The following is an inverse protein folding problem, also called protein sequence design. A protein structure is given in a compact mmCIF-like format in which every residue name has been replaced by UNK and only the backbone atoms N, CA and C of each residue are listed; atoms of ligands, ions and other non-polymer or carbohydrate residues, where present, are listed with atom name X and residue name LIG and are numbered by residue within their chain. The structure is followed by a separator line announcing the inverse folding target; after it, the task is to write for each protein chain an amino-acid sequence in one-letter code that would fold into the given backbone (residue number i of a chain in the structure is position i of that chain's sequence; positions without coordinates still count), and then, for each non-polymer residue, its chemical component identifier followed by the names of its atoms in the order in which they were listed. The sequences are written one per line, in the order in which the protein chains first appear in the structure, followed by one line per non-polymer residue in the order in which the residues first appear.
data_IF_252963696183
#
_entry.id   IF_252963696183
#
_cell.length_a   1.000
_cell.length_b   1.000
_cell.length_c   1.000
_cell.angle_alpha   90.00
_cell.angle_beta   90.00
_cell.angle_gamma   90.00
#
_symmetry.space_group_name_H-M   'P 1'
#
loop_
_entity.id
_entity.type
_entity.pdbx_description
1 polymer ?
#
# COMPACT_ATOMS: atom_id res chain seq x y z
N UNK A 1 -2.14 -11.55 -10.94
CA UNK A 1 -1.98 -10.07 -10.65
C UNK A 1 -1.16 -10.33 -8.49
N UNK A 2 -0.08 -9.82 -8.63
CA UNK A 2 0.93 -9.40 -7.80
C UNK A 2 0.07 -8.62 -6.51
N UNK A 3 0.94 -8.82 -5.35
CA UNK A 3 0.19 -8.64 -4.07
C UNK A 3 0.02 -6.55 -4.11
N UNK A 4 1.31 -6.12 -4.81
CA UNK A 4 1.06 -4.90 -4.73
C UNK A 4 0.54 -4.23 -6.24
N UNK A 5 -0.19 -5.07 -7.46
CA UNK A 5 -1.16 -4.58 -8.02
C UNK A 5 -2.34 -4.92 -7.50
N UNK A 6 -2.75 -5.90 -6.39
CA UNK A 6 -4.03 -5.86 -5.67
C UNK A 6 -4.02 -4.92 -4.83
N UNK A 7 -3.10 -4.43 -4.20
CA UNK A 7 -3.51 -2.93 -3.42
C UNK A 7 -3.58 -1.66 -3.70
N UNK A 8 -3.04 -1.49 -4.83
CA UNK A 8 -2.88 -0.45 -6.14
C UNK A 8 -4.75 -0.26 -6.28
N UNK A 9 -4.72 -1.36 -6.60
CA UNK A 9 -6.77 -1.57 -6.80
C UNK A 9 -7.44 -1.02 -5.44
N UNK A 10 -7.07 -1.89 -4.39
CA UNK A 10 -8.11 -1.72 -3.28
C UNK A 10 -7.64 -0.06 -2.64
N UNK A 11 -6.75 0.81 -3.11
CA UNK A 11 -6.55 2.09 -2.83
C UNK A 11 -7.61 2.54 -3.52
N UNK A 12 -7.53 2.61 -4.79
CA UNK A 12 -8.39 3.27 -5.64
C UNK A 12 -9.84 3.45 -5.68
N UNK A 13 -10.17 2.08 -5.35
CA UNK A 13 -11.49 1.52 -5.10
C UNK A 13 -12.17 2.26 -3.48
N UNK A 14 -11.00 2.26 -2.62
CA UNK A 14 -11.28 3.38 -1.12
C UNK A 14 -11.28 4.37 -1.58
N UNK A 15 -10.91 5.22 -2.45
CA UNK A 15 -10.99 6.50 -2.68
C UNK A 15 -12.39 7.00 -3.70
N UNK A 16 -12.44 5.96 -4.16
CA UNK A 16 -13.57 6.04 -4.81
C UNK A 16 -15.40 5.83 -3.99
N UNK A 17 -15.19 5.07 -2.80
CA UNK A 17 -15.82 5.14 -2.01
C UNK A 17 -15.99 5.84 -0.89
N UNK A 18 -15.05 6.66 -0.70
CA UNK A 18 -14.53 7.70 -0.06
C UNK A 18 -14.08 6.84 1.67
N UNK A 19 -13.69 6.00 1.92
CA UNK A 19 -12.86 5.22 2.73
C UNK A 19 -12.01 5.47 2.74
N UNK A 20 -10.91 5.71 1.66
CA UNK A 20 -9.32 6.83 2.11
C UNK A 20 -9.78 7.96 1.34
N UNK A 21 -9.13 8.73 2.37
CA UNK A 21 -8.87 10.55 2.41
C UNK A 21 -8.19 10.46 1.25
N UNK A 22 -8.60 11.56 0.38
CA UNK A 22 -7.70 11.45 -1.02
C UNK A 22 -6.12 11.70 -1.29
N UNK A 23 -5.68 12.76 -0.08
CA UNK A 23 -4.31 13.13 0.05
C UNK A 23 -3.27 11.65 0.66
N UNK A 24 -3.76 11.01 1.95
CA UNK A 24 -3.17 10.04 1.90
C UNK A 24 -3.41 8.65 1.19
N UNK A 25 -4.32 8.50 0.79
CA UNK A 25 -4.78 7.68 -1.06
C UNK A 25 -4.11 7.46 -1.78
N UNK A 26 -3.81 8.98 -2.32
CA UNK A 26 -2.32 9.54 -3.55
C UNK A 26 -1.39 8.94 -2.88
N UNK A 27 -0.69 9.41 -1.94
CA UNK A 27 0.54 9.16 -1.33
C UNK A 27 1.06 7.94 -1.62
N UNK A 28 -0.04 6.93 -0.26
CA UNK A 28 -0.06 5.68 -0.70
C UNK A 28 0.17 4.85 -2.22
N UNK A 29 -0.54 5.12 -2.84
CA UNK A 29 -0.92 4.90 -4.14
C UNK A 29 0.61 4.83 -4.77
N UNK A 30 1.65 6.45 -5.29
CA UNK A 30 2.46 6.89 -5.49
C UNK A 30 3.50 5.68 -4.75
N UNK A 31 3.92 5.65 -3.76
CA UNK A 31 4.41 4.49 -3.02
C UNK A 31 4.41 3.11 -3.60
N UNK A 32 3.30 2.19 -3.49
CA UNK A 32 2.61 1.22 -4.47
C UNK A 32 3.36 0.97 -5.54
N UNK A 33 2.80 1.79 -6.71
CA UNK A 33 3.09 2.32 -8.22
C UNK A 33 4.60 2.49 -7.95
N UNK A 34 5.15 3.07 -7.50
CA UNK A 34 6.27 2.98 -7.51
C UNK A 34 7.79 1.96 -7.54
N UNK A 35 7.06 0.87 -6.24
CA UNK A 35 7.01 -0.16 -6.10
C UNK A 35 6.95 -1.38 -6.75
N UNK A 36 6.09 -1.43 -7.44
CA UNK A 36 5.39 -2.19 -8.45
C UNK A 36 6.05 -1.92 -9.83
N UNK A 37 6.35 -0.76 -10.05
CA UNK A 37 7.56 -0.48 -11.41
C UNK A 37 8.93 -1.20 -11.20
N UNK A 38 9.03 -0.49 -10.17
CA UNK A 38 10.81 -1.50 -9.74
C UNK A 38 10.90 -2.51 -9.98
N UNK A 39 10.20 -3.23 -9.26
CA UNK A 39 9.55 -4.90 -8.95
C UNK A 39 9.62 -5.60 -10.39
N UNK A 40 8.38 -4.98 -11.28
CA UNK A 40 7.94 -5.73 -13.04
C UNK A 40 8.85 -5.39 -13.85
N UNK A 41 10.15 -4.09 -13.28
CA UNK A 41 11.40 -3.59 -14.05
C UNK A 41 12.38 -4.33 -13.60
N UNK A 42 12.45 -4.85 -13.31
CA UNK A 42 13.59 -5.61 -12.36
C UNK A 42 14.66 -5.36 -11.53
N UNK A 43 14.55 -4.38 -11.21
CA UNK A 43 15.22 -3.60 -10.31
C UNK A 43 15.64 -4.30 -9.22
N UNK A 44 17.21 -4.25 -8.96
CA UNK A 44 17.37 -4.02 -7.30
C UNK A 44 17.02 -3.65 -6.22
N UNK A 45 15.77 -4.00 -6.25
CA UNK A 45 14.51 -3.50 -4.83
C UNK A 45 14.75 -3.87 -3.53
N UNK A 46 15.47 -3.27 -2.50
CA UNK A 46 15.19 -3.74 -1.10
C UNK A 46 13.84 -3.74 -0.50
N UNK A 47 13.05 -4.50 -1.03
CA UNK A 47 11.36 -5.30 -0.59
C UNK A 47 11.56 -5.36 0.97
N UNK A 48 12.20 -5.35 1.48
CA UNK A 48 12.07 -5.60 3.05
C UNK A 48 11.92 -3.77 3.69
N UNK A 49 12.99 -3.13 3.43
CA UNK A 49 13.12 -2.21 3.29
C UNK A 49 11.22 -1.20 2.94
N UNK A 50 10.92 -1.69 1.59
CA UNK A 50 10.47 -0.47 1.13
C UNK A 50 8.84 -0.91 2.04
N UNK A 51 8.68 -2.64 1.81
CA UNK A 51 7.39 -2.72 2.62
C UNK A 51 7.44 -2.29 3.71
N UNK A 52 8.37 -2.44 5.03
CA UNK A 52 8.69 -1.78 6.29
C UNK A 52 8.30 -0.49 6.14
N UNK A 53 8.28 0.36 5.19
CA UNK A 53 7.86 1.97 5.01
C UNK A 53 6.53 2.24 4.64
N UNK A 54 5.71 1.25 3.75
CA UNK A 54 4.48 1.47 3.93
C UNK A 54 3.48 0.54 5.24
N UNK A 55 4.58 -0.21 5.72
CA UNK A 55 3.72 -0.93 6.89
C UNK A 55 3.85 0.80 8.24
N UNK A 56 4.93 1.38 7.69
CA UNK A 56 5.12 2.55 9.12
C UNK A 56 3.83 3.82 8.39
N UNK A 57 4.16 4.18 7.20
CA UNK A 57 3.03 4.83 6.57
C UNK A 57 1.35 4.71 7.09
N UNK A 58 1.31 3.17 7.14
CA UNK A 58 -0.18 3.05 7.54
C UNK A 58 -0.70 2.58 8.59
N UNK A 59 0.47 2.68 9.54
CA UNK A 59 0.56 2.98 11.13
C UNK A 59 0.29 4.22 11.87
N UNK A 60 0.65 5.05 10.98
CA UNK A 60 1.09 6.24 11.16
C UNK A 60 0.04 7.52 10.48
N UNK A 61 -0.76 6.73 9.92
CA UNK A 61 -2.37 7.69 9.01
C UNK A 61 -2.71 8.14 10.52
N UNK A 62 -3.64 9.31 10.34
CA UNK A 62 -4.42 9.66 11.38
C UNK A 62 -6.00 9.81 10.98
N UNK A 63 -6.21 9.86 11.99
CA UNK A 63 -8.19 9.79 12.63
C UNK A 63 -8.74 10.34 11.27
N UNK A 64 -9.63 8.66 10.94
CA UNK A 64 -9.96 9.42 9.91
C UNK A 64 -9.71 9.68 8.03
N UNK A 65 -8.69 9.04 7.96
CA UNK A 65 -7.89 9.02 6.70
C UNK A 65 -8.31 7.83 5.74
N UNK A 66 -8.42 6.87 6.42
CA UNK A 66 -9.04 5.68 6.13
C UNK A 66 -9.99 4.36 6.94
N UNK A 67 -10.92 4.35 6.60
CA UNK A 67 -11.74 3.62 7.46
C UNK A 67 -11.34 2.24 8.06
N UNK A 68 -11.69 1.82 9.04
CA UNK A 68 -11.56 0.87 9.82
C UNK A 68 -11.22 -0.41 9.30
N UNK A 69 -12.61 -1.05 8.39
CA UNK A 69 -12.06 -2.21 7.77
C UNK A 69 -11.25 -2.23 6.16
N UNK A 70 -11.17 -0.92 5.62
CA UNK A 70 -10.39 -0.43 4.58
C UNK A 70 -8.77 -0.88 5.12
N UNK A 71 -7.91 -0.07 6.24
CA UNK A 71 -7.48 -0.30 6.94
C UNK A 71 -6.40 -1.83 7.10
N UNK A 72 -7.64 -2.50 7.51
CA UNK A 72 -7.28 -4.20 7.81
C UNK A 72 -7.43 -4.52 6.63
N UNK A 73 -7.82 -4.54 5.56
CA UNK A 73 -7.33 -4.84 4.59
C UNK A 73 -6.34 -4.95 3.82
N UNK A 74 -6.05 -3.17 3.32
CA UNK A 74 -4.78 -3.02 3.06
C UNK A 74 -3.61 -3.46 3.92
N UNK A 75 -3.54 -3.53 5.31
CA UNK A 75 -2.66 -4.19 6.58
C UNK A 75 -2.64 -5.52 6.05
N UNK A 76 -3.26 -6.35 5.79
CA UNK A 76 -4.16 -7.52 5.12
C UNK A 76 -2.84 -8.17 4.17
N UNK A 77 -2.92 -7.36 3.44
CA UNK A 77 -2.55 -7.35 1.62
C UNK A 77 -0.88 -7.02 2.14
N UNK A 78 -0.50 -6.27 3.23
CA UNK A 78 1.08 -5.80 3.22
C UNK A 78 1.80 -6.89 3.91
N UNK A 79 0.98 -7.94 4.97
CA UNK A 79 1.57 -8.90 5.36
C UNK A 79 1.55 -10.37 4.35
N UNK A 80 0.77 -10.25 3.45
CA UNK A 80 1.15 -11.23 1.66
C UNK A 80 2.41 -10.89 1.45
N UNK A 81 3.32 -9.99 1.27
CA UNK A 81 4.38 -9.83 0.82
C UNK A 81 5.99 -10.65 1.34
N UNK A 82 5.90 -11.59 0.01
CA UNK A 82 7.47 -12.40 1.34
C UNK A 82 8.78 -11.27 1.44
N UNK A 83 8.67 -11.17 2.67
CA UNK A 83 9.61 -10.16 3.25
C UNK A 83 10.40 -11.23 4.03
N UNK A 84 11.77 -11.98 3.47
CA UNK A 84 12.21 -12.57 4.64
C UNK A 84 13.10 -11.62 5.75
N UNK A 85 13.26 -11.94 7.11
CA UNK A 85 14.34 -11.02 7.93
C UNK A 85 15.62 -11.02 7.47
#
# INVERSE_FOLDING_TARGET
MSVLARMRRDIDVGMAAGEVEPRFGTELATQVTTLLNEVDGGAAVDLPRRVARLRALMAGRAPGEVSPGRAAGLSALLAEIPVRP
#
